data_IF_365949378801
#
_entry.id   IF_365949378801
#
_cell.length_a   1.000
_cell.length_b   1.000
_cell.length_c   1.000
_cell.angle_alpha   90.00
_cell.angle_beta   90.00
_cell.angle_gamma   90.00
#
_symmetry.space_group_name_H-M   'P 1'
#
loop_
_entity.id
_entity.type
_entity.pdbx_description
1 polymer ?
#
# COMPACT_ATOMS: atom_id res chain seq x y z
N UNK A 1 9.95 -24.42 -1.12
CA UNK A 1 9.85 -24.13 0.60
C UNK A 1 11.32 -24.70 1.25
N UNK A 2 11.95 -25.16 1.01
CA UNK A 2 13.44 -25.69 1.54
C UNK A 2 14.13 -24.49 2.00
N UNK A 3 13.77 -23.58 0.83
CA UNK A 3 14.49 -21.82 1.25
C UNK A 3 14.13 -21.37 2.91
N UNK A 4 13.17 -21.67 3.21
CA UNK A 4 12.03 -20.56 3.77
C UNK A 4 12.73 -21.43 5.47
N UNK A 5 12.45 -23.12 5.13
CA UNK A 5 12.76 -23.79 6.63
C UNK A 5 14.21 -23.35 7.03
N UNK A 6 15.24 -23.25 6.14
CA UNK A 6 16.68 -23.19 6.62
C UNK A 6 16.70 -21.97 7.01
N UNK A 7 15.83 -20.48 6.85
CA UNK A 7 16.01 -19.02 7.45
C UNK A 7 15.05 -18.88 8.72
N UNK A 8 14.54 -19.64 9.35
CA UNK A 8 13.64 -19.40 10.63
C UNK A 8 14.50 -18.46 11.91
N UNK A 9 15.90 -18.95 11.69
CA UNK A 9 16.38 -17.98 12.98
C UNK A 9 17.08 -16.50 12.50
N UNK A 10 16.99 -16.11 10.53
CA UNK A 10 17.41 -15.68 9.89
C UNK A 10 16.03 -14.16 9.67
N UNK A 11 14.43 -14.54 9.36
CA UNK A 11 13.68 -13.68 8.91
C UNK A 11 12.61 -14.06 10.09
N UNK A 12 12.18 -13.13 10.21
CA UNK A 12 10.81 -12.72 11.41
C UNK A 12 9.69 -13.37 10.42
N UNK A 13 9.53 -12.27 9.14
CA UNK A 13 8.10 -12.70 8.21
C UNK A 13 8.58 -12.77 6.31
N UNK A 14 7.55 -13.53 6.33
CA UNK A 14 7.43 -13.03 4.54
C UNK A 14 6.39 -12.24 4.30
N UNK A 15 6.90 -10.81 3.02
CA UNK A 15 6.03 -10.42 2.72
C UNK A 15 5.59 -11.01 1.13
N UNK A 16 4.09 -11.64 1.06
CA UNK A 16 3.93 -11.55 -0.36
C UNK A 16 3.26 -10.34 -1.09
N UNK A 17 4.15 -10.17 -1.87
CA UNK A 17 3.96 -9.20 -3.33
C UNK A 17 4.16 -9.12 -4.66
N UNK A 18 4.52 -8.18 -5.27
CA UNK A 18 4.70 -8.29 -6.93
C UNK A 18 2.80 -8.39 -7.44
N UNK A 19 2.61 -7.79 -8.15
CA UNK A 19 1.67 -7.41 -9.73
C UNK A 19 0.57 -7.38 -8.72
N UNK A 20 -0.46 -7.66 -8.15
CA UNK A 20 -1.34 -8.05 -7.24
C UNK A 20 -1.97 -9.42 -6.98
N UNK A 21 -1.68 -9.79 -5.48
CA UNK A 21 -0.96 -10.90 -4.92
C UNK A 21 -2.57 -11.58 -4.68
N UNK A 22 -3.77 -10.70 -4.37
CA UNK A 22 -4.68 -11.10 -4.30
C UNK A 22 -5.20 -11.79 -5.31
N UNK A 23 -5.23 -11.53 -6.75
CA UNK A 23 -5.70 -12.32 -7.61
C UNK A 23 -4.84 -13.73 -7.89
N UNK A 24 -3.96 -14.25 -6.95
CA UNK A 24 -3.60 -15.82 -7.13
C UNK A 24 -4.51 -16.36 -6.25
N UNK A 25 -5.16 -17.28 -6.62
CA UNK A 25 -5.80 -18.61 -6.28
C UNK A 25 -5.21 -19.39 -4.82
N UNK A 26 -3.81 -19.50 -5.08
CA UNK A 26 -3.13 -20.49 -3.79
C UNK A 26 -2.66 -19.37 -3.09
N UNK A 27 -2.80 -18.08 -2.72
CA UNK A 27 -2.47 -17.32 -1.89
C UNK A 27 -2.97 -17.57 -0.34
N UNK A 28 -3.92 -18.20 -0.38
CA UNK A 28 -4.33 -18.70 1.17
C UNK A 28 -3.45 -19.56 1.07
N UNK A 29 -3.25 -20.78 0.63
CA UNK A 29 -2.43 -21.81 0.72
C UNK A 29 -1.13 -21.52 1.27
N UNK A 30 -0.49 -20.80 0.15
CA UNK A 30 1.20 -20.38 0.41
C UNK A 30 0.97 -19.66 1.94
N UNK A 31 0.48 -18.48 2.05
CA UNK A 31 0.43 -18.14 3.52
C UNK A 31 0.37 -19.30 4.82
N UNK A 32 -0.57 -19.97 4.19
CA UNK A 32 -0.91 -21.04 5.59
C UNK A 32 0.47 -22.08 5.87
N UNK A 33 1.03 -22.26 4.69
CA UNK A 33 2.41 -22.63 4.34
C UNK A 33 3.83 -22.43 5.13
N UNK A 34 3.34 -20.95 4.98
CA UNK A 34 4.51 -19.74 5.24
C UNK A 34 4.39 -20.18 6.76
N UNK A 35 3.40 -19.32 7.09
CA UNK A 35 2.61 -19.49 8.57
C UNK A 35 3.46 -20.42 9.54
N UNK A 36 2.81 -22.34 8.88
CA UNK A 36 3.25 -23.17 9.42
C UNK A 36 4.89 -23.78 9.58
N UNK A 37 5.90 -22.43 9.59
CA UNK A 37 7.31 -23.03 9.37
C UNK A 37 7.75 -21.55 10.30
N UNK A 38 6.57 -21.01 10.95
CA UNK A 38 6.75 -19.73 12.34
C UNK A 38 6.63 -18.29 11.65
N UNK A 39 6.84 -18.12 10.57
CA UNK A 39 6.74 -16.85 10.41
C UNK A 39 5.68 -15.72 10.26
N UNK A 40 5.80 -14.69 10.53
CA UNK A 40 4.38 -13.44 10.00
C UNK A 40 4.82 -13.21 8.76
N UNK A 41 3.07 -13.56 8.58
CA UNK A 41 2.91 -13.00 7.19
C UNK A 41 2.49 -11.40 6.29
N UNK A 42 3.12 -10.74 5.78
CA UNK A 42 2.57 -9.56 5.36
C UNK A 42 2.48 -9.68 4.30
N UNK A 43 1.44 -8.84 3.39
CA UNK A 43 0.91 -8.92 2.12
C UNK A 43 0.68 -7.18 1.35
N UNK A 44 1.56 -6.90 0.58
CA UNK A 44 1.54 -5.64 -0.37
C UNK A 44 0.08 -6.13 -1.02
N UNK A 45 -0.61 -4.70 -1.47
CA UNK A 45 -1.68 -5.11 -2.15
C UNK A 45 -2.28 -3.52 -2.45
N UNK A 46 -2.37 -3.23 -3.90
CA UNK A 46 -3.35 -2.65 -4.53
C UNK A 46 -4.65 -2.18 -3.89
N UNK A 47 -5.03 -3.24 -3.35
CA UNK A 47 -7.20 -3.14 -2.60
C UNK A 47 -8.02 -3.42 -3.72
N UNK A 48 -7.81 -4.61 -4.55
CA UNK A 48 -8.55 -4.29 -5.84
C UNK A 48 -9.65 -5.52 -5.45
N UNK A 49 -9.36 -5.92 -4.59
CA UNK A 49 -10.07 -7.09 -4.83
C UNK A 49 -10.41 -7.21 -3.09
N UNK A 50 -11.35 -6.38 -2.40
CA UNK A 50 -12.03 -6.28 -0.83
C UNK A 50 -12.65 -7.47 -0.28
N UNK A 51 -13.18 -8.13 -0.65
CA UNK A 51 -13.72 -9.53 -0.37
C UNK A 51 -12.44 -10.45 0.08
N UNK A 52 -11.69 -10.56 -1.26
CA UNK A 52 -10.74 -11.70 -0.81
C UNK A 52 -9.54 -11.00 -0.20
N UNK A 53 -9.58 -10.50 0.11
CA UNK A 53 -8.30 -9.27 1.15
C UNK A 53 -8.99 -9.72 2.85
N UNK A 54 -10.32 -9.68 2.59
CA UNK A 54 -11.44 -9.86 3.61
C UNK A 54 -11.16 -11.24 4.06
N UNK A 55 -11.03 -12.21 3.64
CA UNK A 55 -10.66 -13.48 4.00
C UNK A 55 -9.48 -13.93 4.48
N UNK A 56 -8.72 -13.02 3.63
CA UNK A 56 -7.13 -13.29 3.72
C UNK A 56 -6.53 -13.00 5.40
N UNK A 57 -7.51 -12.18 6.20
CA UNK A 57 -7.28 -11.21 7.16
C UNK A 57 -7.05 -11.84 8.60
N UNK A 58 -7.17 -13.28 8.70
CA UNK A 58 -7.02 -14.63 9.56
C UNK A 58 -5.65 -14.79 9.42
N UNK A 59 -4.70 -14.92 8.42
CA UNK A 59 -3.70 -15.27 8.39
C UNK A 59 -2.56 -14.23 7.76
N UNK A 60 -3.05 -12.45 7.96
CA UNK A 60 -2.34 -11.80 8.58
C UNK A 60 -1.81 -10.93 9.47
N UNK A 61 -0.72 -10.87 9.30
CA UNK A 61 -0.09 -10.30 10.53
C UNK A 61 0.14 -8.22 9.91
N UNK A 62 0.50 -8.00 9.01
CA UNK A 62 0.51 -6.77 8.66
C UNK A 62 0.30 -6.86 6.43
N UNK A 63 -0.44 -5.59 6.34
CA UNK A 63 -0.21 -4.91 5.18
C UNK A 63 -0.15 -3.23 4.83
N UNK A 64 0.50 -3.54 4.01
CA UNK A 64 1.02 -2.29 2.98
C UNK A 64 0.18 -2.18 1.94
N UNK A 65 -0.93 -1.04 2.16
CA UNK A 65 -1.65 -0.89 1.15
C UNK A 65 -1.77 0.27 0.38
N UNK A 66 -1.77 0.27 -0.95
CA UNK A 66 -1.81 1.14 -2.01
C UNK A 66 -2.78 1.72 -2.03
N UNK A 67 -2.73 3.46 -1.54
CA UNK A 67 -4.27 4.04 -1.97
C UNK A 67 -3.66 5.53 -2.83
N UNK A 68 -4.21 5.31 -3.90
CA UNK A 68 -3.09 6.04 -4.80
C UNK A 68 -3.63 7.82 -5.11
N UNK A 69 -5.18 7.89 -5.15
CA UNK A 69 -5.87 9.04 -4.43
C UNK A 69 -7.28 8.45 -4.25
N UNK A 70 -7.91 10.24 -4.13
CA UNK A 70 -9.55 9.77 -4.16
C UNK A 70 -10.24 8.67 -4.88
N UNK A 71 -11.27 8.58 -4.41
CA UNK A 71 -11.98 7.20 -5.26
C UNK A 71 -12.24 8.10 -6.63
N UNK A 72 -12.60 9.15 -6.69
CA UNK A 72 -12.82 9.85 -8.34
C UNK A 72 -11.95 9.79 -9.51
N UNK A 73 -10.60 9.90 -8.43
CA UNK A 73 -9.37 10.51 -9.18
C UNK A 73 -8.70 9.11 -9.86
N UNK A 74 -9.36 8.03 -8.89
CA UNK A 74 -8.60 6.76 -9.91
C UNK A 74 -8.47 6.14 -10.63
N UNK A 75 -9.45 7.05 -11.98
CA UNK A 75 -9.24 6.18 -12.89
C UNK A 75 -8.66 6.90 -14.09
N UNK A 76 -8.09 8.01 -13.61
CA UNK A 76 -7.02 8.95 -14.56
C UNK A 76 -5.64 8.24 -14.21
N UNK A 77 -5.39 7.11 -13.18
CA UNK A 77 -4.32 6.76 -12.74
C UNK A 77 -3.93 5.54 -13.03
N UNK A 78 -5.36 4.99 -13.05
CA UNK A 78 -4.87 3.44 -13.15
C UNK A 78 -5.92 2.64 -14.69
N UNK A 79 -6.65 3.96 -15.44
CA UNK A 79 -7.58 3.55 -16.83
C UNK A 79 -8.82 2.39 -16.28
N UNK A 80 -8.07 2.02 -15.11
CA UNK A 80 -9.90 1.06 -14.32
C UNK A 80 -11.01 1.95 -13.56
N UNK A 81 -12.03 1.85 -14.30
CA UNK A 81 -13.08 2.40 -13.74
C UNK A 81 -13.51 1.41 -12.01
N UNK A 82 -14.37 2.25 -11.22
CA UNK A 82 -14.22 1.81 -9.95
C UNK A 82 -13.43 1.43 -9.18
N UNK A 83 -12.31 1.33 -9.32
CA UNK A 83 -10.65 0.90 -9.13
C UNK A 83 -10.04 1.66 -6.98
N UNK A 84 -10.78 2.65 -7.55
CA UNK A 84 -11.24 3.63 -6.64
C UNK A 84 -12.17 3.03 -5.57
N UNK A 85 -12.87 3.03 -5.71
CA UNK A 85 -13.97 2.15 -5.28
C UNK A 85 -13.48 0.80 -4.39
N UNK A 86 -13.13 -0.30 -4.84
CA UNK A 86 -12.78 -0.85 -4.15
C UNK A 86 -11.00 -1.20 -3.31
N UNK A 87 -10.34 0.07 -3.38
CA UNK A 87 -8.83 0.21 -2.51
C UNK A 87 -9.61 0.81 -1.39
N UNK A 88 -10.90 2.00 -1.28
CA UNK A 88 -11.08 2.34 -0.52
C UNK A 88 -11.81 1.63 -0.06
N UNK A 89 -12.76 0.71 -0.04
CA UNK A 89 -13.67 -0.52 0.58
C UNK A 89 -12.48 -1.49 1.10
N UNK A 90 -11.38 -1.82 0.29
CA UNK A 90 -10.30 -2.25 1.08
C UNK A 90 -9.57 -1.71 2.53
N UNK A 91 -9.05 -0.79 2.36
CA UNK A 91 -8.85 0.65 3.15
C UNK A 91 -9.50 0.38 4.58
N UNK A 92 -11.38 0.61 4.31
CA UNK A 92 -12.28 -0.01 5.29
C UNK A 92 -12.31 -0.95 6.05
N UNK A 93 -11.98 -2.09 5.00
CA UNK A 93 -11.65 -3.76 5.66
C UNK A 93 -10.49 -3.61 6.58
N UNK A 94 -9.49 -3.02 6.25
CA UNK A 94 -8.70 -2.96 6.87
C UNK A 94 -8.10 -2.37 8.49
N UNK A 95 -8.80 -1.19 8.60
CA UNK A 95 -9.30 0.09 9.52
C UNK A 95 -9.96 -0.90 10.65
N UNK A 96 -10.86 -1.41 10.55
CA UNK A 96 -11.80 -2.23 11.28
C UNK A 96 -10.84 -3.58 11.91
N UNK A 97 -9.91 -3.99 11.12
CA UNK A 97 -9.17 -5.31 11.57
C UNK A 97 -8.52 -5.04 12.60
N UNK A 98 -7.89 -6.16 13.09
CA UNK A 98 -6.49 -5.71 14.09
C UNK A 98 -5.47 -6.61 12.99
N UNK A 99 -5.45 -6.47 12.02
CA UNK A 99 -3.79 -6.48 11.31
C UNK A 99 -3.39 -4.95 11.51
N UNK A 100 -1.94 -5.23 11.42
CA UNK A 100 -0.79 -3.92 11.01
C UNK A 100 -1.19 -3.51 9.82
N UNK A 101 -1.29 -2.23 9.75
CA UNK A 101 -1.55 -1.59 8.63
C UNK A 101 -0.81 -0.58 8.46
N UNK A 102 0.27 -0.60 7.12
CA UNK A 102 0.52 0.60 6.50
C UNK A 102 0.08 1.16 4.96
N UNK A 103 0.05 2.26 5.16
CA UNK A 103 -1.26 3.11 3.88
C UNK A 103 -0.01 3.52 2.56
N UNK A 104 0.60 3.05 1.92
CA UNK A 104 1.50 3.77 1.33
C UNK A 104 0.52 4.45 -0.54
N UNK A 105 0.96 5.93 -0.75
CA UNK A 105 0.89 6.57 -1.80
C UNK A 105 2.35 7.02 -2.73
N UNK A 106 2.01 6.45 -3.88
CA UNK A 106 2.94 6.98 -4.77
C UNK A 106 2.29 8.05 -5.48
N UNK A 107 3.52 9.16 -5.16
CA UNK A 107 3.19 10.70 -5.97
C UNK A 107 3.31 10.50 -7.47
N UNK A 108 2.39 10.88 -7.82
CA UNK A 108 1.88 11.26 -9.77
C UNK A 108 2.68 12.38 -9.80
N UNK A 109 3.41 12.45 -10.77
CA UNK A 109 4.14 13.78 -11.47
C UNK A 109 3.60 15.50 -11.15
N UNK A 110 2.30 15.04 -11.44
CA UNK A 110 1.10 16.03 -11.63
C UNK A 110 0.77 16.63 -10.51
N UNK A 111 1.39 15.93 -9.21
CA UNK A 111 0.15 16.18 -8.23
C UNK A 111 0.86 17.86 -7.27
N UNK A 112 0.01 18.47 -6.72
CA UNK A 112 0.34 19.64 -5.68
C UNK A 112 0.35 19.29 -4.69
N UNK A 113 1.07 20.51 -3.88
CA UNK A 113 1.23 19.54 -2.34
C UNK A 113 -0.24 20.02 -2.15
N UNK A 114 -1.00 20.86 -2.36
CA UNK A 114 -2.38 20.62 -1.74
C UNK A 114 -2.97 19.18 -1.68
N UNK A 115 -3.00 18.73 -3.09
CA UNK A 115 -3.55 17.90 -3.53
C UNK A 115 -2.75 16.53 -2.23
N UNK A 116 -1.21 16.63 -2.38
CA UNK A 116 -0.84 15.10 -1.22
C UNK A 116 -1.61 15.79 0.19
N UNK A 117 -1.12 17.04 0.51
CA UNK A 117 -1.56 17.52 1.98
C UNK A 117 -3.66 16.92 2.24
N UNK A 118 -4.16 17.11 1.08
CA UNK A 118 -5.46 16.79 1.45
C UNK A 118 -5.71 15.36 1.28
N UNK A 119 -5.48 15.06 0.82
CA UNK A 119 -5.23 13.48 0.52
C UNK A 119 -5.18 12.39 2.18
N UNK A 120 -3.31 12.54 2.46
CA UNK A 120 -3.18 12.63 3.90
C UNK A 120 -3.78 12.74 4.94
N UNK A 121 -4.39 14.41 5.30
CA UNK A 121 -5.44 14.76 6.50
C UNK A 121 -6.32 13.39 5.91
N UNK A 122 -7.02 13.40 5.11
CA UNK A 122 -8.12 12.50 5.13
C UNK A 122 -7.69 11.28 5.58
N UNK A 123 -7.08 10.57 5.15
CA UNK A 123 -6.28 9.11 5.63
C UNK A 123 -6.24 9.16 7.36
N UNK A 124 -5.54 10.31 7.62
CA UNK A 124 -5.23 10.54 8.76
C UNK A 124 -6.80 10.57 9.71
N UNK A 125 -7.36 11.77 9.14
CA UNK A 125 -8.87 11.52 9.78
C UNK A 125 -9.71 10.15 9.68
N UNK A 126 -9.90 9.18 8.84
CA UNK A 126 -10.18 7.77 9.08
C UNK A 126 -9.33 6.93 10.34
N UNK A 127 -8.14 7.57 10.84
CA UNK A 127 -7.32 6.58 11.67
C UNK A 127 -6.53 5.97 10.90
N UNK A 128 -5.74 6.18 9.33
CA UNK A 128 -4.27 5.60 9.21
C UNK A 128 -3.45 6.07 9.88
N UNK A 129 -2.80 5.36 10.89
CA UNK A 129 -1.58 6.26 12.11
C UNK A 129 -0.18 5.64 10.73
N UNK A 130 0.37 4.62 10.42
CA UNK A 130 1.67 4.58 9.22
C UNK A 130 0.91 4.66 8.03
N UNK A 131 1.81 6.12 7.53
CA UNK A 131 1.54 6.82 6.37
C UNK A 131 3.13 7.10 5.70
N UNK A 132 2.98 6.16 4.46
CA UNK A 132 4.42 5.97 3.39
C UNK A 132 4.14 6.93 2.11
N UNK A 133 4.80 8.11 1.89
CA UNK A 133 4.84 8.81 0.09
C UNK A 133 6.00 7.80 -0.20
N UNK A 134 5.78 7.51 -1.27
CA UNK A 134 6.72 6.77 -2.39
C UNK A 134 6.81 7.77 -3.71
N UNK A 135 7.78 8.58 -3.65
CA UNK A 135 8.32 8.94 -5.17
C UNK A 135 8.24 8.04 -6.40
N UNK A 136 7.48 9.01 -7.53
CA UNK A 136 7.14 8.19 -8.87
C UNK A 136 8.52 7.61 -9.08
N UNK A 137 8.90 6.61 -9.36
CA UNK A 137 10.28 6.01 -10.40
C UNK A 137 9.70 6.19 -11.95
N UNK A 138 9.72 7.11 -12.50
CA UNK A 138 9.91 7.37 -13.88
C UNK A 138 10.69 6.76 -14.56
N UNK A 139 11.36 6.59 -14.69
CA UNK A 139 12.70 5.67 -15.26
C UNK A 139 12.37 4.40 -15.53
N UNK A 140 11.45 3.58 -14.82
CA UNK A 140 10.92 2.17 -14.94
C UNK A 140 9.52 2.14 -15.08
N UNK A 141 8.77 3.58 -15.21
CA UNK A 141 6.94 3.43 -15.82
C UNK A 141 6.65 2.93 -16.88
N UNK A 142 5.50 2.26 -16.65
CA UNK A 142 4.84 1.38 -17.74
C UNK A 142 4.53 2.96 -18.71
N UNK A 143 4.48 3.85 -18.47
CA UNK A 143 4.16 5.11 -19.73
C UNK A 143 5.69 5.63 -19.69
N UNK A 144 6.56 5.62 -21.02
CA UNK A 144 7.53 6.29 -21.32
C UNK A 144 7.49 7.89 -21.35
N UNK A 145 6.41 8.06 -21.20
CA UNK A 145 5.97 9.62 -21.47
C UNK A 145 5.54 10.08 -20.64
N UNK A 146 5.41 9.59 -18.88
CA UNK A 146 5.50 10.04 -18.08
C UNK A 146 6.57 11.32 -17.62
N UNK A 147 6.02 12.62 -16.98
CA UNK A 147 6.98 13.62 -16.86
C UNK A 147 7.63 13.50 -15.61
N UNK A 148 8.96 14.06 -15.58
CA UNK A 148 9.47 14.15 -14.14
C UNK A 148 8.43 14.66 -13.38
N UNK A 149 8.76 14.84 -11.74
CA UNK A 149 7.72 15.63 -10.93
C UNK A 149 8.26 17.11 -10.97
N UNK A 150 7.53 18.21 -11.37
CA UNK A 150 8.23 18.88 -11.24
C UNK A 150 8.47 19.94 -9.36
N UNK A 151 8.37 19.16 -8.85
CA UNK A 151 8.41 19.50 -7.77
C UNK A 151 9.13 18.34 -6.34
N UNK A 152 10.03 19.09 -5.50
CA UNK A 152 10.88 18.38 -4.85
C UNK A 152 9.78 17.57 -3.62
N UNK A 153 10.09 16.38 -3.24
CA UNK A 153 9.75 15.60 -2.46
C UNK A 153 9.41 16.24 -0.99
N UNK A 154 10.55 17.29 -0.29
CA UNK A 154 10.14 18.28 0.41
C UNK A 154 8.93 19.00 0.24
N UNK A 155 8.95 19.35 -0.82
CA UNK A 155 7.89 20.95 -1.71
C UNK A 155 6.71 20.20 -1.54
N UNK A 156 6.68 19.06 -1.63
CA UNK A 156 5.01 18.06 -1.94
C UNK A 156 5.09 17.77 -0.64
N UNK A 157 5.52 17.20 0.51
CA UNK A 157 5.33 17.09 1.73
C UNK A 157 5.09 18.24 2.83
N UNK A 158 5.54 19.57 2.34
CA UNK A 158 5.77 20.47 3.38
C UNK A 158 4.40 21.08 3.78
N UNK A 159 3.21 20.70 3.27
CA UNK A 159 1.97 21.16 3.89
C UNK A 159 1.22 19.87 4.74
N UNK A 160 2.03 18.75 4.82
CA UNK A 160 1.66 17.50 5.66
C UNK A 160 1.47 17.59 7.04
N UNK A 161 0.64 17.71 8.21
CA UNK A 161 0.77 17.87 9.55
C UNK A 161 1.28 16.07 9.81
N UNK A 162 2.48 15.96 9.52
CA UNK A 162 3.08 15.00 10.10
C UNK A 162 2.62 14.26 11.04
N UNK A 163 2.08 15.15 11.85
CA UNK A 163 2.59 14.23 13.53
C UNK A 163 1.20 13.94 13.48
N UNK A 164 0.18 13.80 12.62
CA UNK A 164 -1.43 13.53 12.91
C UNK A 164 -0.87 11.75 12.87
N UNK A 165 0.31 11.21 12.27
CA UNK A 165 0.37 10.03 11.83
C UNK A 165 1.61 9.42 13.51
N UNK A 166 1.02 8.24 13.61
CA UNK A 166 2.21 8.08 14.60
C UNK A 166 3.44 7.71 13.89
N UNK A 167 3.49 7.00 12.72
CA UNK A 167 4.62 6.88 11.47
C UNK A 167 4.37 7.41 10.43
N UNK A 168 5.41 8.29 10.16
CA UNK A 168 4.85 9.00 8.59
C UNK A 168 6.75 8.93 7.81
N UNK A 169 6.87 8.71 6.73
CA UNK A 169 8.03 7.88 5.70
C UNK A 169 7.69 8.79 4.83
N UNK A 170 8.91 8.90 4.03
CA UNK A 170 8.56 9.26 2.73
C UNK A 170 10.20 8.55 1.87
N UNK A 171 9.91 8.09 0.89
CA UNK A 171 10.61 6.51 0.06
C UNK A 171 10.92 7.08 -1.24
N UNK A 172 11.98 6.31 -1.68
CA UNK A 172 12.43 7.12 -3.22
C UNK A 172 13.02 8.83 -3.60
N UNK A 173 13.90 8.65 -2.83
CA UNK A 173 14.77 9.55 -3.37
C UNK A 173 15.82 9.43 -4.05
#
# INVERSE_FOLDING_TARGET
>A
MDFLSQRGELLDAVVFSGGEPTTQQALAAAMSEVRSLGFKIGLHTNGAYPERLQRLLPLLDWVGLDIKAFPTDYPDITAVTDSGRAAWQSLSVLLNSNVALEVRTTLMPHWTPEQIATLAHHLADLGVINYSLQACDTTHAFDPHLPRSAHSLTTLTAQIETTRFIRFTTRGV
#
